data_IF_434030034325
#
_entry.id   IF_434030034325
#
_cell.length_a   1.000
_cell.length_b   1.000
_cell.length_c   1.000
_cell.angle_alpha   90.00
_cell.angle_beta   90.00
_cell.angle_gamma   90.00
#
_symmetry.space_group_name_H-M   'P 1'
#
loop_
_entity.id
_entity.type
_entity.pdbx_description
1 polymer ?
#
# COMPACT_ATOMS: atom_id res chain seq x y z
N UNK A 1 88.75 23.69 -17.76
CA UNK A 1 87.37 23.11 -18.52
C UNK A 1 86.64 22.04 -17.17
N UNK A 2 85.50 22.47 -16.82
CA UNK A 2 84.69 21.93 -15.64
C UNK A 2 83.78 21.60 -15.59
N UNK A 3 83.36 19.96 -16.38
CA UNK A 3 82.38 19.98 -16.45
C UNK A 3 81.43 19.73 -15.21
N UNK A 4 79.97 20.68 -15.31
CA UNK A 4 79.23 20.62 -14.14
C UNK A 4 77.78 19.25 -14.75
N UNK A 5 77.63 18.58 -13.87
CA UNK A 5 76.13 17.48 -14.55
C UNK A 5 75.44 18.18 -13.40
N UNK A 6 74.61 18.30 -13.94
CA UNK A 6 73.05 18.12 -13.03
C UNK A 6 72.36 17.16 -13.07
N UNK A 7 72.15 17.16 -11.59
CA UNK A 7 71.06 15.41 -11.80
C UNK A 7 69.80 15.80 -11.15
N UNK A 8 69.09 15.77 -11.78
CA UNK A 8 67.58 16.56 -11.98
C UNK A 8 66.67 15.23 -11.06
N UNK A 9 66.52 15.34 -10.09
CA UNK A 9 65.46 14.68 -9.19
C UNK A 9 64.33 14.31 -9.77
N UNK A 10 63.49 13.39 -10.33
CA UNK A 10 61.92 13.79 -10.34
C UNK A 10 61.72 12.91 -9.29
N UNK A 11 60.82 13.63 -8.72
CA UNK A 11 59.59 13.09 -7.73
C UNK A 11 58.40 12.71 -8.03
N UNK A 12 58.37 11.22 -7.93
CA UNK A 12 56.98 10.45 -8.31
C UNK A 12 56.18 11.06 -7.01
N UNK A 13 55.24 11.66 -7.21
CA UNK A 13 54.21 11.65 -6.87
C UNK A 13 53.16 10.26 -6.75
N UNK A 14 53.45 8.92 -5.70
CA UNK A 14 52.25 8.17 -5.38
C UNK A 14 51.22 8.96 -5.47
N UNK A 15 50.25 8.53 -6.23
CA UNK A 15 48.52 9.04 -6.47
C UNK A 15 47.96 7.94 -5.20
N UNK A 16 47.85 7.56 -4.29
CA UNK A 16 47.46 6.30 -3.56
C UNK A 16 45.63 6.74 -3.61
N UNK A 17 45.05 6.11 -4.61
CA UNK A 17 44.04 5.84 -4.71
C UNK A 17 43.34 5.17 -3.73
N UNK A 18 42.86 6.26 -2.39
CA UNK A 18 41.95 5.61 -1.67
C UNK A 18 40.94 4.74 -2.26
N UNK A 19 41.02 4.14 -2.39
CA UNK A 19 39.76 2.95 -2.74
C UNK A 19 38.77 3.30 -1.81
N UNK A 20 38.02 3.83 -2.19
CA UNK A 20 36.65 4.46 -1.25
C UNK A 20 35.66 3.08 -0.49
N UNK A 21 35.91 3.21 0.81
CA UNK A 21 34.99 2.36 1.70
C UNK A 21 34.02 1.99 1.38
N UNK A 22 33.71 0.19 1.06
CA UNK A 22 32.67 -0.18 1.29
C UNK A 22 30.90 0.82 1.60
N UNK A 23 30.34 0.93 1.49
CA UNK A 23 29.10 1.26 1.73
C UNK A 23 28.69 0.43 3.22
N UNK A 24 28.80 -1.06 3.22
CA UNK A 24 28.44 -1.81 4.38
C UNK A 24 29.27 -1.34 5.59
N UNK A 25 30.59 -1.20 5.19
CA UNK A 25 32.12 -0.98 6.40
C UNK A 25 31.44 0.26 6.99
N UNK A 26 31.30 1.26 6.01
CA UNK A 26 31.44 3.03 6.44
C UNK A 26 30.19 2.75 7.67
N UNK A 27 28.76 2.56 7.37
CA UNK A 27 27.34 2.77 8.09
C UNK A 27 27.14 1.57 9.54
N UNK A 28 28.01 0.36 9.32
CA UNK A 28 28.03 -0.84 9.98
C UNK A 28 27.45 -0.26 11.48
N UNK A 29 28.23 0.39 12.23
CA UNK A 29 28.05 0.85 13.01
C UNK A 29 26.55 1.76 13.62
N UNK A 30 26.04 2.84 12.87
CA UNK A 30 24.81 3.70 13.01
C UNK A 30 23.87 2.33 12.48
N UNK A 31 23.83 1.79 11.31
CA UNK A 31 22.90 0.72 11.36
C UNK A 31 22.71 -0.22 12.18
N UNK A 32 23.78 -0.90 13.63
CA UNK A 32 23.50 -1.31 14.43
C UNK A 32 22.59 -0.65 15.36
N UNK A 33 22.87 0.60 16.05
CA UNK A 33 22.56 1.61 16.45
C UNK A 33 21.15 1.38 16.54
N UNK A 34 20.76 1.94 15.04
CA UNK A 34 19.38 2.27 14.50
C UNK A 34 19.01 0.64 14.84
N UNK A 35 19.10 -0.57 14.60
CA UNK A 35 18.49 -1.55 14.39
C UNK A 35 17.89 -1.93 16.24
N UNK A 36 19.19 -1.17 16.78
CA UNK A 36 19.04 -2.06 18.39
C UNK A 36 17.61 -1.21 19.18
N UNK A 37 17.92 0.24 18.56
CA UNK A 37 17.17 1.14 19.18
C UNK A 37 15.65 0.79 18.69
N UNK A 38 15.23 0.27 17.80
CA UNK A 38 14.12 0.14 16.99
C UNK A 38 13.37 -0.87 17.63
N UNK A 39 14.61 -2.10 18.14
CA UNK A 39 14.01 -3.30 18.34
C UNK A 39 13.72 -3.24 20.08
N UNK A 40 14.47 -2.58 20.94
CA UNK A 40 13.97 -2.00 21.93
C UNK A 40 12.41 -1.19 22.77
N UNK A 41 11.99 -0.45 21.61
CA UNK A 41 10.83 0.14 21.81
C UNK A 41 9.26 -0.42 21.39
N UNK A 42 8.32 -0.24 21.83
CA UNK A 42 7.17 -0.70 21.34
C UNK A 42 6.13 0.78 21.17
N UNK A 43 6.48 1.58 21.01
CA UNK A 43 6.14 2.98 20.76
C UNK A 43 5.19 2.77 19.25
N UNK A 44 5.58 2.00 18.40
CA UNK A 44 5.08 1.71 17.13
C UNK A 44 3.66 1.49 17.26
N UNK A 45 4.18 0.08 18.16
CA UNK A 45 2.95 -0.71 18.24
C UNK A 45 1.48 -0.51 19.16
N UNK A 46 2.38 0.53 20.13
CA UNK A 46 0.69 1.39 21.06
C UNK A 46 0.83 2.37 20.47
N UNK A 47 1.05 3.06 19.25
CA UNK A 47 0.64 4.04 17.87
C UNK A 47 -0.53 3.21 17.26
N UNK A 48 0.20 2.28 16.44
CA UNK A 48 -0.73 1.72 16.01
C UNK A 48 -2.05 1.03 16.44
N UNK A 49 -2.09 0.75 17.82
CA UNK A 49 -3.22 0.56 18.76
C UNK A 49 -4.11 1.56 18.99
N UNK A 50 -3.78 2.92 19.23
CA UNK A 50 -3.95 4.20 19.61
C UNK A 50 -5.19 4.28 18.11
N UNK A 51 -4.46 4.30 17.10
CA UNK A 51 -4.92 4.82 15.92
C UNK A 51 -5.94 3.54 15.08
N UNK A 52 -6.22 2.94 15.48
CA UNK A 52 -7.08 1.66 14.85
C UNK A 52 -8.14 1.27 15.84
N UNK A 53 -7.69 1.99 17.40
CA UNK A 53 -8.78 1.23 18.55
C UNK A 53 -9.85 2.59 19.16
N UNK A 54 -8.86 3.91 18.42
CA UNK A 54 -9.54 5.03 18.61
C UNK A 54 -10.38 5.67 17.80
N UNK A 55 -9.86 5.96 16.03
CA UNK A 55 -10.24 6.22 15.03
C UNK A 55 -11.30 4.90 14.40
N UNK A 56 -10.84 3.81 14.29
CA UNK A 56 -11.36 2.58 13.69
C UNK A 56 -10.96 2.69 12.00
N UNK A 57 -11.88 2.17 11.71
CA UNK A 57 -11.74 2.35 9.83
C UNK A 57 -11.76 3.92 9.47
N UNK A 58 -11.10 4.30 8.38
CA UNK A 58 -10.09 5.44 8.42
C UNK A 58 -10.76 5.84 6.97
N UNK A 59 -11.77 5.24 6.00
CA UNK A 59 -11.77 5.68 5.08
C UNK A 59 -12.20 6.72 4.42
N UNK A 60 -11.60 6.78 2.91
CA UNK A 60 -11.69 8.79 2.23
C UNK A 60 -12.68 9.35 2.57
N UNK A 61 -12.94 10.81 3.27
CA UNK A 61 -14.08 11.49 3.08
C UNK A 61 -14.80 11.44 4.30
N UNK A 62 -13.92 10.24 5.05
CA UNK A 62 -15.08 10.11 6.63
C UNK A 62 -13.95 10.83 7.50
N UNK A 63 -15.43 11.55 8.84
CA UNK A 63 -14.29 11.87 9.38
C UNK A 63 -13.71 11.05 10.29
N UNK A 64 -13.65 9.70 10.35
CA UNK A 64 -12.65 9.05 11.27
C UNK A 64 -11.27 9.57 10.55
N UNK A 65 -11.35 9.31 9.55
CA UNK A 65 -10.14 9.79 8.40
C UNK A 65 -9.23 11.05 9.29
N UNK A 66 -10.28 11.94 8.93
CA UNK A 66 -9.37 13.60 9.26
C UNK A 66 -9.32 13.21 10.91
N UNK A 67 -10.14 12.78 12.13
CA UNK A 67 -9.48 12.67 13.00
C UNK A 67 -8.03 12.08 13.40
N UNK A 68 -7.82 10.53 12.76
CA UNK A 68 -6.84 10.58 13.04
C UNK A 68 -5.54 11.24 12.15
N UNK A 69 -5.68 12.02 10.89
CA UNK A 69 -5.12 12.74 10.23
C UNK A 69 -4.14 13.77 11.50
N UNK A 70 -5.75 14.74 12.11
CA UNK A 70 -5.17 15.57 13.09
C UNK A 70 -4.46 14.89 14.07
N UNK A 71 -4.61 13.82 15.21
CA UNK A 71 -3.68 12.86 15.71
C UNK A 71 -2.50 12.69 15.52
N UNK A 72 -2.43 12.22 14.61
CA UNK A 72 -0.87 11.89 13.77
C UNK A 72 -0.35 13.18 13.92
N UNK A 73 -0.59 14.11 13.16
CA UNK A 73 0.18 15.35 13.00
C UNK A 73 0.50 16.13 14.27
N UNK A 74 -0.54 15.97 15.44
CA UNK A 74 -0.43 16.50 16.72
C UNK A 74 0.88 15.58 17.48
N UNK A 75 1.03 14.23 17.10
CA UNK A 75 2.05 13.28 17.93
C UNK A 75 3.54 13.49 16.88
N UNK A 76 3.20 13.57 15.52
CA UNK A 76 4.84 14.26 15.27
C UNK A 76 5.03 15.58 15.63
N UNK A 77 4.69 16.25 16.05
CA UNK A 77 5.43 17.90 16.81
C UNK A 77 5.86 17.50 17.88
N UNK A 78 4.61 16.55 18.66
CA UNK A 78 5.27 16.16 20.12
C UNK A 78 6.35 15.84 19.80
N UNK A 79 7.00 14.31 19.19
CA UNK A 79 8.19 13.77 18.61
C UNK A 79 9.26 14.76 18.26
N UNK A 80 8.93 16.44 17.69
CA UNK A 80 10.12 16.69 17.60
C UNK A 80 10.67 16.98 16.18
N UNK A 81 9.30 16.44 14.90
CA UNK A 81 9.83 16.45 13.81
C UNK A 81 9.50 17.48 13.16
N UNK A 82 10.18 17.64 12.17
CA UNK A 82 10.49 19.15 11.35
C UNK A 82 9.39 19.18 10.27
N UNK A 83 8.83 20.71 9.90
CA UNK A 83 8.42 20.86 8.87
C UNK A 83 6.32 19.89 8.86
N UNK A 84 6.74 19.49 9.96
CA UNK A 84 4.96 18.80 10.26
C UNK A 84 3.42 19.67 9.77
N UNK A 85 3.23 19.00 8.80
CA UNK A 85 1.92 19.69 7.83
C UNK A 85 0.90 18.69 7.24
N UNK A 86 0.08 18.81 6.98
CA UNK A 86 -1.10 18.50 6.38
C UNK A 86 -0.93 19.10 4.76
N UNK A 87 -0.55 18.07 4.00
CA UNK A 87 -0.70 18.63 2.33
C UNK A 87 -2.35 18.23 1.93
N UNK A 88 -2.91 19.25 1.39
CA UNK A 88 -4.15 19.29 0.81
C UNK A 88 -4.50 18.30 -0.31
N UNK A 89 -5.40 17.51 0.10
CA UNK A 89 -6.03 16.63 -1.30
C UNK A 89 -7.50 16.42 -1.35
N UNK A 90 -8.20 16.28 -2.72
CA UNK A 90 -9.13 16.30 -2.85
C UNK A 90 -9.67 15.21 -3.15
N UNK A 91 -10.84 14.11 -2.38
CA UNK A 91 -10.61 12.64 -2.26
C UNK A 91 -12.47 12.58 -2.32
N UNK A 92 -12.40 11.43 -2.86
CA UNK A 92 -13.81 11.13 -3.35
C UNK A 92 -14.06 10.64 -1.94
N UNK A 93 -15.63 10.55 -1.64
CA UNK A 93 -16.78 10.69 -0.56
C UNK A 93 -17.65 9.64 -1.22
N UNK A 94 -17.53 8.03 -1.26
CA UNK A 94 -18.40 7.02 -0.81
C UNK A 94 -18.86 6.81 0.01
N UNK A 95 -19.92 6.35 1.00
CA UNK A 95 -20.65 6.01 1.87
C UNK A 95 -21.47 4.76 1.59
N UNK A 96 -21.12 2.83 2.30
CA UNK A 96 -21.27 2.19 1.98
C UNK A 96 -23.27 1.60 2.85
N UNK A 97 -23.26 2.35 3.40
CA UNK A 97 -24.62 2.48 4.17
C UNK A 97 -25.08 1.19 4.39
N UNK A 98 -26.76 0.48 4.71
CA UNK A 98 -26.87 -0.70 4.95
C UNK A 98 -26.80 -1.55 3.78
N UNK A 99 -27.21 -2.78 4.44
CA UNK A 99 -26.94 -3.68 2.92
C UNK A 99 -27.09 -5.10 3.12
N UNK A 100 -27.43 -5.84 2.56
CA UNK A 100 -27.85 -7.45 3.00
C UNK A 100 -27.71 -7.82 1.33
N UNK A 101 -27.40 -9.21 1.45
CA UNK A 101 -28.06 -10.82 0.87
C UNK A 101 -28.49 -11.85 1.22
N UNK A 102 -29.39 -12.85 0.83
CA UNK A 102 -30.39 -13.12 1.33
C UNK A 102 -30.40 -14.05 -0.48
N UNK A 103 -30.07 -15.86 0.34
CA UNK A 103 -30.78 -16.94 -0.74
C UNK A 103 -31.89 -16.91 -0.53
N UNK A 104 -33.13 -17.04 -1.17
CA UNK A 104 -34.35 -17.52 -1.78
C UNK A 104 -34.56 -18.67 -1.80
N UNK A 105 -33.67 -19.68 -2.70
CA UNK A 105 -33.80 -20.44 -3.21
C UNK A 105 -32.89 -21.45 -3.24
N UNK A 106 -32.83 -22.48 -3.06
CA UNK A 106 -33.68 -23.20 -2.74
C UNK A 106 -34.21 -23.22 -1.32
N UNK A 107 -33.53 -22.67 -0.38
CA UNK A 107 -33.59 -22.42 0.77
C UNK A 107 -33.35 -20.63 1.31
N UNK A 108 -34.25 -20.39 2.32
CA UNK A 108 -33.91 -19.19 2.76
C UNK A 108 -32.41 -19.15 3.97
N UNK A 109 -31.66 -18.28 3.52
CA UNK A 109 -30.31 -18.21 3.91
C UNK A 109 -29.65 -16.77 4.20
N UNK A 110 -29.24 -15.92 5.05
CA UNK A 110 -28.30 -15.16 4.95
C UNK A 110 -26.92 -15.40 4.26
N UNK A 111 -26.55 -14.62 3.21
CA UNK A 111 -25.06 -14.10 3.10
C UNK A 111 -24.54 -13.35 3.20
N UNK A 112 -23.53 -13.67 4.29
CA UNK A 112 -22.57 -12.52 4.52
C UNK A 112 -21.72 -11.69 3.30
N UNK A 113 -21.75 -10.94 3.46
CA UNK A 113 -21.73 -9.78 1.55
C UNK A 113 -20.87 -8.65 2.40
N UNK A 114 -20.24 -7.56 1.21
CA UNK A 114 -19.71 -6.76 1.01
C UNK A 114 -19.70 -5.95 -0.03
N UNK A 115 -20.70 -4.40 0.08
CA UNK A 115 -20.38 -4.51 -1.28
C UNK A 115 -19.30 -3.79 -1.70
N UNK A 116 -18.81 -3.75 -2.72
CA UNK A 116 -17.58 -3.05 -3.65
C UNK A 116 -17.85 -1.83 -3.50
N UNK A 117 -16.31 -1.21 -3.27
CA UNK A 117 -16.53 0.34 -3.24
C UNK A 117 -16.18 0.90 -4.21
N UNK A 118 -17.39 1.92 -4.33
CA UNK A 118 -17.41 3.01 -5.63
C UNK A 118 -19.07 2.44 -6.09
N UNK A 119 -19.31 0.51 -5.94
CA UNK A 119 -20.95 0.50 -5.95
C UNK A 119 -22.30 1.63 -5.75
N UNK A 120 -23.29 0.93 -6.80
CA UNK A 120 -24.30 1.90 -6.57
C UNK A 120 -25.21 1.05 -5.51
N UNK A 121 -26.15 2.18 -5.07
CA UNK A 121 -27.25 1.16 -4.52
C UNK A 121 -28.16 0.12 -5.36
N UNK A 122 -29.34 -0.26 -4.48
CA UNK A 122 -30.07 -1.18 -5.34
C UNK A 122 -30.99 -0.27 -5.62
N UNK A 123 -32.23 -0.43 -6.29
CA UNK A 123 -33.56 0.39 -6.28
C UNK A 123 -34.39 0.27 -4.62
N UNK A 124 -35.45 0.94 -4.97
CA UNK A 124 -36.00 0.66 -3.41
C UNK A 124 -36.31 -0.82 -3.24
N UNK A 125 -36.81 -1.23 -2.29
CA UNK A 125 -37.23 -2.75 -2.05
C UNK A 125 -36.02 -4.10 -2.20
N UNK A 126 -34.65 -3.12 -2.95
CA UNK A 126 -33.87 -4.30 -3.62
C UNK A 126 -34.23 -5.10 -4.54
N UNK A 127 -33.08 -6.14 -5.52
CA UNK A 127 -32.89 -6.64 -6.52
C UNK A 127 -33.37 -8.34 -5.91
N UNK A 128 -34.26 -8.72 -6.53
CA UNK A 128 -34.70 -10.35 -6.47
C UNK A 128 -34.57 -10.67 -7.80
N UNK A 129 -33.57 -11.52 -7.94
CA UNK A 129 -32.79 -12.14 -9.16
C UNK A 129 -32.74 -13.58 -9.08
N UNK A 130 -33.10 -14.43 -10.09
CA UNK A 130 -31.93 -15.58 -10.25
C UNK A 130 -30.64 -15.39 -10.59
N UNK A 131 -29.53 -16.45 -9.77
CA UNK A 131 -28.28 -16.04 -9.91
C UNK A 131 -28.04 -16.73 -11.38
N UNK A 132 -26.59 -16.71 -12.16
CA UNK A 132 -25.99 -17.66 -12.89
C UNK A 132 -24.54 -17.51 -12.47
N UNK A 133 -23.90 -18.61 -12.39
CA UNK A 133 -22.60 -18.69 -11.91
C UNK A 133 -21.74 -18.53 -13.47
N UNK A 134 -20.35 -17.98 -13.32
CA UNK A 134 -19.70 -17.85 -14.44
C UNK A 134 -18.06 -18.16 -13.63
N UNK A 135 -17.19 -18.88 -14.15
CA UNK A 135 -15.68 -19.11 -13.55
C UNK A 135 -15.08 -18.19 -14.65
N UNK A 136 -15.44 -17.23 -15.58
CA UNK A 136 -14.51 -16.34 -16.03
C UNK A 136 -15.04 -15.31 -17.23
N UNK A 137 -14.39 -13.98 -17.73
CA UNK A 137 -15.48 -13.13 -18.63
C UNK A 137 -15.60 -14.06 -19.70
N UNK A 138 -14.66 -15.08 -20.10
CA UNK A 138 -15.18 -15.78 -21.51
C UNK A 138 -16.20 -16.42 -21.18
N UNK A 139 -16.30 -17.29 -20.15
CA UNK A 139 -17.86 -17.86 -19.40
C UNK A 139 -18.86 -17.47 -19.67
N UNK A 140 -18.91 -16.06 -19.05
CA UNK A 140 -20.01 -14.78 -19.05
C UNK A 140 -20.81 -14.56 -20.45
N UNK A 141 -19.51 -14.51 -21.44
CA UNK A 141 -19.75 -14.19 -22.80
C UNK A 141 -20.26 -15.21 -23.59
N UNK A 142 -19.61 -16.57 -23.13
CA UNK A 142 -20.80 -17.90 -23.77
C UNK A 142 -22.58 -18.26 -23.36
N UNK A 143 -22.41 -17.37 -21.62
CA UNK A 143 -23.76 -17.78 -21.56
C UNK A 143 -24.49 -16.15 -21.23
N UNK A 144 -24.35 -15.00 -22.40
CA UNK A 144 -24.50 -13.85 -22.18
C UNK A 144 -25.92 -13.83 -22.59
N UNK A 145 -27.26 -14.64 -23.24
CA UNK A 145 -28.38 -14.74 -23.32
C UNK A 145 -28.87 -15.27 -22.14
N UNK A 146 -28.37 -16.30 -21.33
CA UNK A 146 -28.96 -16.37 -20.04
C UNK A 146 -28.78 -15.50 -19.41
N UNK A 147 -27.61 -14.49 -19.42
CA UNK A 147 -27.41 -13.42 -17.98
C UNK A 147 -28.39 -12.56 -17.82
N UNK A 148 -29.18 -12.11 -19.30
CA UNK A 148 -30.17 -11.08 -19.14
C UNK A 148 -31.29 -11.38 -17.61
N UNK A 149 -30.97 -10.31 -17.29
CA UNK A 149 -32.56 -9.93 -15.99
C UNK A 149 -31.56 -10.69 -14.81
N UNK A 150 -30.42 -11.79 -14.79
CA UNK A 150 -29.79 -12.28 -13.41
C UNK A 150 -28.90 -11.46 -12.72
N UNK A 151 -28.49 -11.72 -11.73
CA UNK A 151 -27.37 -12.16 -10.74
C UNK A 151 -26.05 -12.79 -11.48
N UNK A 152 -25.41 -11.78 -11.48
CA UNK A 152 -24.02 -12.90 -12.49
C UNK A 152 -23.37 -12.86 -10.96
N UNK A 153 -23.20 -14.22 -10.67
CA UNK A 153 -22.12 -14.71 -9.90
C UNK A 153 -20.65 -14.84 -10.23
N UNK A 154 -19.80 -14.11 -9.63
CA UNK A 154 -18.01 -14.97 -10.57
C UNK A 154 -17.83 -15.86 -9.51
N UNK A 155 -17.60 -17.30 -9.53
CA UNK A 155 -16.85 -17.63 -8.62
C UNK A 155 -15.54 -18.43 -9.57
N UNK A 156 -14.43 -17.28 -9.64
CA UNK A 156 -12.41 -17.99 -9.61
C UNK A 156 -12.25 -18.13 -8.46
N UNK A 157 -11.63 -18.66 -8.29
CA UNK A 157 -10.57 -19.46 -7.52
C UNK A 157 -9.34 -18.10 -7.96
N UNK A 158 -8.87 -17.78 -6.68
CA UNK A 158 -7.62 -17.14 -6.43
C UNK A 158 -6.29 -17.85 -6.72
N UNK A 159 -5.82 -17.00 -7.74
CA UNK A 159 -4.34 -17.38 -8.38
C UNK A 159 -3.52 -16.50 -7.71
N UNK A 160 -3.81 -15.54 -8.14
CA UNK A 160 -2.74 -14.24 -7.68
C UNK A 160 -3.61 -13.10 -7.21
N UNK A 161 -3.50 -12.04 -6.94
CA UNK A 161 -3.97 -10.80 -6.74
C UNK A 161 -4.47 -10.26 -8.10
N UNK A 162 -3.19 -9.99 -9.10
CA UNK A 162 -3.21 -9.01 -9.91
C UNK A 162 -4.08 -10.06 -10.89
N UNK A 163 -4.05 -11.10 -11.03
CA UNK A 163 -5.45 -12.06 -11.97
C UNK A 163 -6.63 -12.05 -11.48
N UNK A 164 -7.03 -12.30 -10.31
CA UNK A 164 -8.17 -12.26 -9.42
C UNK A 164 -8.69 -11.41 -10.02
N UNK A 165 -8.27 -10.25 -8.98
CA UNK A 165 -8.80 -8.71 -8.49
C UNK A 165 -9.74 -7.77 -9.74
N UNK A 166 -8.80 -8.69 -11.22
CA UNK A 166 -9.90 -8.40 -12.15
C UNK A 166 -11.79 -8.13 -12.69
N UNK A 167 -11.95 -9.79 -11.48
CA UNK A 167 -13.71 -9.89 -11.41
C UNK A 167 -13.94 -9.13 -10.61
N UNK A 168 -13.28 -8.68 -9.17
CA UNK A 168 -13.61 -7.27 -8.78
C UNK A 168 -13.98 -6.14 -9.62
N UNK A 169 -13.03 -5.69 -9.67
CA UNK A 169 -12.46 -4.32 -10.49
C UNK A 169 -13.71 -3.86 -11.77
N UNK A 170 -13.88 -4.94 -12.76
CA UNK A 170 -14.25 -4.64 -13.97
C UNK A 170 -15.74 -5.51 -14.02
N UNK A 171 -15.88 -6.40 -13.43
CA UNK A 171 -17.12 -7.66 -12.57
C UNK A 171 -18.67 -6.97 -13.41
N UNK A 172 -18.82 -6.16 -12.48
CA UNK A 172 -19.98 -5.42 -13.17
C UNK A 172 -20.12 -4.73 -14.42
N UNK A 173 -18.78 -4.04 -14.70
CA UNK A 173 -19.06 -3.41 -16.48
C UNK A 173 -19.40 -5.04 -17.11
N UNK A 174 -18.78 -6.32 -17.12
CA UNK A 174 -18.85 -7.61 -18.07
C UNK A 174 -20.58 -7.63 -17.98
N UNK A 175 -20.62 -7.66 -16.30
CA UNK A 175 -22.12 -8.37 -16.27
C UNK A 175 -23.33 -7.78 -16.81
N UNK A 176 -23.25 -6.42 -17.07
CA UNK A 176 -23.81 -4.78 -17.81
C UNK A 176 -24.01 -4.72 -18.83
N UNK A 177 -22.98 -5.13 -19.50
CA UNK A 177 -22.78 -5.22 -21.07
C UNK A 177 -23.40 -6.81 -21.57
N UNK A 178 -23.83 -7.62 -20.77
CA UNK A 178 -24.78 -8.58 -21.36
C UNK A 178 -26.29 -8.84 -20.10
N UNK A 179 -26.68 -7.70 -20.06
CA UNK A 179 -27.99 -7.37 -19.29
C UNK A 179 -27.91 -7.97 -18.14
N UNK A 180 -26.86 -8.42 -17.00
CA UNK A 180 -27.51 -8.50 -15.83
C UNK A 180 -27.96 -7.55 -14.63
N UNK A 181 -28.89 -7.66 -13.87
CA UNK A 181 -29.18 -6.44 -12.88
C UNK A 181 -28.02 -6.18 -12.00
N UNK A 182 -27.54 -7.57 -11.33
CA UNK A 182 -26.27 -7.18 -10.43
C UNK A 182 -25.11 -7.77 -10.80
N UNK A 183 -24.19 -7.82 -9.63
CA UNK A 183 -23.01 -8.43 -10.07
C UNK A 183 -22.47 -8.81 -8.19
N UNK A 184 -22.21 -10.16 -8.24
CA UNK A 184 -21.96 -10.83 -7.06
C UNK A 184 -20.16 -11.27 -7.28
N UNK A 185 -19.15 -11.25 -6.42
CA UNK A 185 -17.84 -11.95 -6.35
C UNK A 185 -17.51 -12.75 -5.36
N UNK A 186 -17.43 -13.63 -5.75
CA UNK A 186 -16.53 -14.44 -4.82
C UNK A 186 -15.00 -13.42 -4.11
N UNK A 187 -14.99 -13.83 -3.39
CA UNK A 187 -14.06 -12.29 -2.59
C UNK A 187 -12.46 -13.17 -2.43
N UNK A 188 -12.16 -11.85 -3.15
CA UNK A 188 -10.35 -12.35 -3.61
C UNK A 188 -9.87 -12.49 -2.68
N UNK A 189 -9.50 -13.96 -2.16
CA UNK A 189 -8.82 -14.36 -1.24
C UNK A 189 -8.21 -16.02 -1.46
N UNK A 190 -6.89 -15.98 -1.20
CA UNK A 190 -6.78 -17.86 -1.39
C UNK A 190 -7.03 -18.05 0.32
N UNK A 191 -7.79 -17.75 1.12
CA UNK A 191 -8.79 -18.45 2.03
C UNK A 191 -9.35 -17.49 3.14
N UNK A 192 -10.55 -18.25 3.14
CA UNK A 192 -11.84 -17.73 4.03
C UNK A 192 -12.00 -18.58 4.88
N UNK A 193 -12.90 -17.61 6.15
CA UNK A 193 -13.52 -18.41 7.17
C UNK A 193 -15.07 -17.87 7.32
N UNK A 194 -16.05 -17.45 5.94
CA UNK A 194 -16.88 -17.03 5.47
C UNK A 194 -16.79 -15.25 5.81
N UNK A 195 -15.92 -14.88 5.72
CA UNK A 195 -15.68 -13.41 5.55
C UNK A 195 -15.44 -12.64 4.44
N UNK A 196 -16.23 -11.79 3.76
CA UNK A 196 -16.27 -11.29 2.75
C UNK A 196 -15.48 -10.47 2.32
N UNK A 197 -14.32 -10.19 1.64
CA UNK A 197 -13.70 -9.06 0.95
C UNK A 197 -13.85 -8.28 0.01
N UNK A 198 -14.65 -6.78 0.61
CA UNK A 198 -14.38 -5.50 -0.06
C UNK A 198 -13.50 -5.06 -1.15
N UNK A 199 -13.20 -3.89 -1.66
CA UNK A 199 -12.30 -3.42 -2.46
C UNK A 199 -13.01 -2.54 -3.28
N UNK A 200 -12.11 -1.82 -4.41
CA UNK A 200 -12.45 -0.83 -4.88
C UNK A 200 -12.91 -1.55 -6.42
N UNK A 201 -14.28 -0.71 -7.15
CA UNK A 201 -14.51 -0.90 -8.08
C UNK A 201 -14.63 0.01 -8.98
N UNK A 202 -14.35 0.09 -10.55
CA UNK A 202 -14.51 0.78 -11.64
C UNK A 202 -15.90 0.29 -12.40
N UNK A 203 -16.53 1.59 -13.08
CA UNK A 203 -17.74 1.91 -14.02
C UNK A 203 -17.36 1.87 -15.25
N UNK A 204 -17.91 1.67 -16.36
CA UNK A 204 -18.00 2.16 -18.23
C UNK A 204 -18.76 3.35 -18.29
N UNK A 205 -18.69 4.86 -18.45
CA UNK A 205 -19.73 5.44 -18.53
C UNK A 205 -20.90 5.13 -20.17
N UNK A 206 -19.88 4.12 -21.34
CA UNK A 206 -20.67 3.57 -22.07
C UNK A 206 -21.76 2.56 -21.56
N UNK A 207 -21.57 1.42 -20.61
CA UNK A 207 -22.54 0.53 -19.90
C UNK A 207 -23.66 0.78 -18.56
N UNK A 208 -24.46 0.75 -18.85
CA UNK A 208 -25.43 0.88 -17.47
C UNK A 208 -24.84 -0.02 -15.96
N UNK A 209 -24.20 1.29 -15.59
CA UNK A 209 -24.02 0.68 -13.90
C UNK A 209 -25.01 -0.22 -13.28
N UNK A 210 -25.01 -1.11 -12.89
CA UNK A 210 -25.05 -2.20 -11.71
C UNK A 210 -24.72 -2.09 -10.54
N UNK A 211 -25.46 -2.68 -9.65
CA UNK A 211 -25.17 -2.96 -7.97
C UNK A 211 -23.88 -4.24 -8.27
N UNK A 212 -22.76 -4.10 -7.11
CA UNK A 212 -21.89 -5.00 -7.12
C UNK A 212 -21.52 -5.31 -5.79
N UNK A 213 -21.49 -6.39 -5.19
CA UNK A 213 -20.36 -6.90 -4.36
C UNK A 213 -20.34 -8.49 -4.06
N UNK A 214 -19.15 -8.25 -2.76
CA UNK A 214 -18.24 -9.33 -2.66
C UNK A 214 -19.24 -10.14 -1.83
N UNK A 215 -19.18 -11.58 -1.80
CA UNK A 215 -19.55 -12.93 -1.30
C UNK A 215 -18.41 -13.71 -0.82
N UNK A 216 -18.91 -14.31 0.67
CA UNK A 216 -17.59 -15.46 0.95
C UNK A 216 -17.20 -16.19 0.03
N UNK A 217 -15.78 -17.05 -0.35
CA UNK A 217 -15.83 -18.32 -0.87
C UNK A 217 -16.64 -19.33 -0.74
N UNK A 218 -16.98 -19.57 0.79
CA UNK A 218 -17.80 -21.06 0.75
C UNK A 218 -19.45 -20.45 0.13
N UNK A 219 -19.75 -19.49 0.20
CA UNK A 219 -21.37 -19.46 0.11
C UNK A 219 -21.48 -19.35 -1.63
N UNK A 220 -20.35 -18.56 -2.30
CA UNK A 220 -20.13 -18.53 -4.11
C UNK A 220 -19.96 -19.92 -4.89
N UNK A 221 -19.16 -20.85 -3.66
CA UNK A 221 -18.67 -22.43 -4.08
C UNK A 221 -19.92 -22.70 -3.24
N UNK A 222 -21.45 -22.78 -2.71
CA UNK A 222 -21.83 -23.37 -2.76
C UNK A 222 -23.25 -22.95 -3.64
N UNK A 223 -23.08 -21.83 -4.07
CA UNK A 223 -23.98 -21.26 -5.10
C UNK A 223 -23.70 -22.23 -6.55
N UNK A 224 -22.51 -22.96 -6.64
CA UNK A 224 -22.21 -22.83 -7.84
C UNK A 224 -22.67 -24.61 -7.66
N UNK A 225 -21.94 -25.38 -6.92
CA UNK A 225 -22.76 -26.55 -6.63
C UNK A 225 -24.01 -27.21 -6.50
N UNK A 226 -24.90 -25.85 -6.25
CA UNK A 226 -26.29 -26.07 -6.32
C UNK A 226 -26.38 -26.22 -7.88
N UNK A 227 -26.16 -24.75 -8.77
CA UNK A 227 -26.31 -24.56 -10.27
C UNK A 227 -25.94 -26.29 -10.83
N UNK A 228 -24.88 -26.84 -10.47
CA UNK A 228 -24.36 -28.31 -11.51
C UNK A 228 -24.91 -29.07 -11.19
N UNK A 229 -25.81 -29.13 -10.05
CA UNK A 229 -26.75 -30.25 -9.78
C UNK A 229 -28.45 -29.76 -10.31
N UNK A 230 -28.89 -28.80 -11.09
CA UNK A 230 -29.70 -28.03 -11.65
C UNK A 230 -30.23 -27.53 -10.79
N UNK A 231 -30.11 -27.04 -9.60
CA UNK A 231 -30.85 -26.65 -8.42
C UNK A 231 -31.18 -24.83 -9.81
N UNK A 232 -32.51 -24.32 -8.94
CA UNK A 232 -32.40 -23.37 -9.24
C UNK A 232 -32.10 -22.20 -7.88
N UNK A 233 -31.36 -21.08 -8.20
CA UNK A 233 -31.20 -20.39 -7.34
C UNK A 233 -31.12 -19.00 -7.34
N UNK A 234 -31.84 -18.77 -5.97
CA UNK A 234 -32.38 -17.18 -6.24
C UNK A 234 -31.63 -16.25 -4.80
N UNK A 235 -31.61 -14.69 -5.55
CA UNK A 235 -30.68 -13.91 -4.29
C UNK A 235 -31.70 -12.67 -4.32
N UNK A 236 -32.21 -12.70 -2.76
CA UNK A 236 -32.56 -10.60 -2.78
C UNK A 236 -31.31 -10.35 -2.19
N UNK A 237 -30.90 -9.04 -2.88
CA UNK A 237 -29.83 -8.32 -2.57
C UNK A 237 -30.59 -6.81 -2.62
N UNK A 238 -30.03 -6.32 -1.19
CA UNK A 238 -30.08 -5.07 -0.93
C UNK A 238 -28.83 -4.13 -0.37
N UNK A 239 -28.76 -3.07 -1.21
CA UNK A 239 -27.49 -1.91 -1.05
C UNK A 239 -27.64 -0.56 -1.06
N UNK A 240 -27.64 0.27 -0.37
CA UNK A 240 -27.71 1.83 0.14
C UNK A 240 -26.75 2.48 -0.15
N UNK A 241 -25.48 1.99 -0.76
CA UNK A 241 -24.27 3.37 -0.92
C UNK A 241 -24.93 3.98 -1.66
N UNK A 242 -24.25 5.31 -1.66
CA UNK A 242 -23.98 6.63 -2.36
C UNK A 242 -23.02 7.18 -2.22
N UNK A 243 -22.77 8.28 -3.84
CA UNK A 243 -21.39 9.03 -3.32
C UNK A 243 -22.33 10.72 -3.14
N UNK A 244 -21.34 11.32 -2.30
CA UNK A 244 -21.09 12.11 -1.61
C UNK A 244 -20.35 13.22 -2.73
N UNK A 245 -20.41 14.67 -2.49
CA UNK A 245 -19.26 15.66 -2.90
C UNK A 245 -17.76 15.33 -2.60
N UNK A 246 -17.20 15.37 -3.56
CA UNK A 246 -15.60 14.96 -3.37
C UNK A 246 -15.55 16.48 -1.76
N UNK A 247 -14.73 15.53 -0.84
CA UNK A 247 -14.39 15.66 0.61
C UNK A 247 -12.92 16.71 0.43
N UNK A 248 -12.52 17.23 1.50
CA UNK A 248 -11.36 17.52 1.44
C UNK A 248 -10.33 17.32 2.73
N UNK A 249 -9.45 16.68 2.19
CA UNK A 249 -8.26 15.74 3.07
C UNK A 249 -7.39 16.33 2.90
N UNK A 250 -5.88 15.50 3.61
CA UNK A 250 -4.94 15.97 3.61
C UNK A 250 -3.90 14.26 3.12
N UNK A 251 -2.51 14.44 3.21
CA UNK A 251 -1.53 13.58 3.29
C UNK A 251 -0.74 14.84 4.28
N UNK A 252 -0.35 13.50 5.49
CA UNK A 252 0.24 13.87 6.22
C UNK A 252 1.90 14.33 6.43
N UNK A 253 2.71 14.72 6.70
CA UNK A 253 4.14 15.19 6.43
C UNK A 253 4.98 15.63 7.30
N UNK A 254 6.28 14.93 7.64
CA UNK A 254 7.08 15.06 8.79
C UNK A 254 8.48 14.88 8.20
N UNK A 255 8.95 15.80 8.71
CA UNK A 255 10.66 15.76 8.24
C UNK A 255 12.04 15.61 9.37
N UNK A 256 13.03 14.56 9.05
CA UNK A 256 14.11 15.20 9.07
C UNK A 256 15.13 15.95 8.70
N UNK A 257 15.39 17.44 8.42
CA UNK A 257 15.66 17.82 7.26
C UNK A 257 17.42 17.95 7.12
N UNK A 258 17.74 17.65 6.42
CA UNK A 258 19.04 17.40 5.80
C UNK A 258 20.20 18.40 6.69
N UNK A 259 21.33 18.35 6.56
CA UNK A 259 21.94 18.64 7.18
C UNK A 259 23.46 19.63 6.10
N UNK A 260 23.40 18.94 5.17
CA UNK A 260 24.51 19.34 4.22
C UNK A 260 23.56 19.74 2.53
N UNK A 261 22.71 19.32 2.49
CA UNK A 261 21.71 18.72 1.05
C UNK A 261 20.23 18.87 1.76
N UNK A 262 19.50 20.16 2.15
CA UNK A 262 18.18 19.33 2.68
C UNK A 262 17.40 19.81 1.50
N UNK A 263 17.63 19.89 0.64
CA UNK A 263 16.64 20.36 -1.37
C UNK A 263 16.68 18.67 -1.56
N UNK A 264 17.57 17.52 -1.14
CA UNK A 264 17.32 16.32 -1.90
C UNK A 264 16.62 15.59 -0.77
N UNK A 265 15.47 14.87 -1.25
CA UNK A 265 14.88 14.27 -0.17
C UNK A 265 14.76 12.25 -0.75
N UNK A 266 15.37 12.20 0.25
CA UNK A 266 14.35 10.54 0.93
C UNK A 266 12.70 10.43 0.92
N UNK A 267 12.28 10.12 0.26
CA UNK A 267 10.31 9.96 0.70
C UNK A 267 10.11 8.60 1.10
N UNK A 268 9.15 8.70 2.21
CA UNK A 268 8.89 7.16 2.70
C UNK A 268 7.49 7.33 3.42
N UNK A 269 7.38 6.26 3.22
CA UNK A 269 5.54 6.43 4.03
C UNK A 269 5.01 4.72 4.12
N UNK A 270 3.51 4.85 3.94
CA UNK A 270 2.12 4.28 3.78
C UNK A 270 0.99 4.81 4.02
N UNK A 271 0.16 4.98 3.63
CA UNK A 271 -1.04 5.41 3.38
C UNK A 271 -1.45 4.92 5.18
N UNK A 272 -2.37 6.37 4.85
CA UNK A 272 -3.29 6.88 6.55
C UNK A 272 -4.41 6.01 6.21
N UNK A 273 -5.31 6.35 5.13
CA UNK A 273 -6.70 5.75 5.11
C UNK A 273 -7.11 4.58 5.08
N UNK A 274 -8.20 3.55 5.15
CA UNK A 274 -8.28 2.21 5.04
C UNK A 274 -9.54 1.93 4.65
N UNK A 275 -10.51 0.64 4.48
CA UNK A 275 -10.94 0.41 3.91
C UNK A 275 -12.65 0.79 4.99
N UNK A 276 -13.66 1.09 5.22
CA UNK A 276 -14.93 1.46 6.05
C UNK A 276 -15.27 0.38 6.89
N UNK A 277 -14.45 -1.29 6.71
CA UNK A 277 -14.58 -2.27 7.47
C UNK A 277 -13.08 -2.66 8.17
N UNK A 278 -13.68 -3.63 9.18
CA UNK A 278 -12.24 -3.67 10.10
C UNK A 278 -11.76 -2.47 10.73
N UNK A 279 -10.58 -2.93 10.92
CA UNK A 279 -9.73 -1.29 11.77
C UNK A 279 -8.47 -0.93 10.82
N UNK A 280 -8.61 -1.58 9.51
CA UNK A 280 -7.19 -0.56 8.59
C UNK A 280 -5.98 -1.36 9.79
N UNK A 281 -5.39 -2.36 10.37
CA UNK A 281 -4.31 -2.37 11.30
C UNK A 281 -3.06 -2.62 10.40
N UNK A 282 -3.30 -3.70 9.55
CA UNK A 282 -2.28 -4.59 8.28
C UNK A 282 -2.53 -3.21 7.16
N UNK A 283 -3.80 -2.96 7.11
CA UNK A 283 -4.04 -1.84 5.90
C UNK A 283 -4.50 -0.71 5.54
N UNK A 284 -3.51 0.31 5.43
CA UNK A 284 -1.92 0.62 6.02
C UNK A 284 -1.67 0.80 7.06
N UNK A 285 -2.48 1.30 8.15
CA UNK A 285 -2.17 1.75 9.36
C UNK A 285 -0.59 1.11 9.64
N UNK A 286 -0.49 -0.06 9.89
CA UNK A 286 0.70 -0.83 10.10
C UNK A 286 2.20 0.08 9.23
N UNK A 287 1.92 0.31 7.92
CA UNK A 287 3.19 0.51 7.49
C UNK A 287 3.05 2.23 7.55
N UNK A 288 2.09 2.61 7.62
CA UNK A 288 2.74 4.06 7.66
C UNK A 288 2.99 4.63 9.08
N UNK A 289 2.63 3.95 10.12
CA UNK A 289 3.22 4.11 11.76
C UNK A 289 4.28 3.25 11.96
N UNK A 290 5.28 2.52 10.83
CA UNK A 290 6.35 1.78 10.56
C UNK A 290 7.32 2.36 10.35
N UNK A 291 7.00 3.37 9.60
CA UNK A 291 7.64 4.78 8.42
C UNK A 291 7.50 5.76 9.57
N UNK A 292 6.88 5.91 10.06
CA UNK A 292 6.48 7.53 11.21
C UNK A 292 7.62 7.18 12.30
N UNK A 293 7.74 5.74 12.76
CA UNK A 293 8.45 5.28 13.67
C UNK A 293 9.97 5.57 13.71
N UNK A 294 10.40 5.18 12.44
CA UNK A 294 11.27 4.94 12.06
C UNK A 294 12.16 6.11 11.49
N UNK A 295 11.40 7.25 11.45
CA UNK A 295 11.90 8.54 11.61
C UNK A 295 11.79 9.07 13.10
N UNK A 296 10.99 8.75 13.92
CA UNK A 296 11.35 8.99 15.06
C UNK A 296 12.48 8.58 15.99
N UNK A 297 12.94 7.19 15.56
CA UNK A 297 14.34 6.39 15.82
C UNK A 297 15.28 7.11 15.78
N UNK A 298 15.44 7.33 14.59
CA UNK A 298 16.01 8.43 13.79
C UNK A 298 16.65 9.74 14.93
N UNK A 299 15.76 10.61 14.52
CA UNK A 299 15.56 11.64 15.29
C UNK A 299 16.28 11.78 17.05
N UNK A 300 15.36 10.42 17.67
CA UNK A 300 16.05 9.88 19.13
C UNK A 300 17.62 9.68 19.31
N UNK A 301 18.04 8.96 18.53
CA UNK A 301 19.54 8.89 17.98
C UNK A 301 20.41 10.36 18.00
N UNK A 302 19.43 11.24 17.46
CA UNK A 302 20.42 12.46 17.09
C UNK A 302 20.69 12.17 15.65
N UNK A 303 20.70 11.46 14.64
CA UNK A 303 21.44 11.26 13.42
C UNK A 303 20.87 12.55 12.88
N UNK A 304 21.87 12.56 12.51
CA UNK A 304 21.80 13.80 11.34
C UNK A 304 22.16 13.69 9.72
N UNK A 305 21.26 13.05 9.04
CA UNK A 305 21.15 12.88 7.09
C UNK A 305 22.12 13.86 6.72
N UNK A 306 22.57 13.82 5.92
CA UNK A 306 22.99 14.91 4.83
C UNK A 306 22.09 15.58 3.95
N UNK A 307 21.08 14.33 3.68
CA UNK A 307 19.96 14.63 2.95
C UNK A 307 18.30 14.64 3.58
N UNK A 308 17.37 15.69 3.50
CA UNK A 308 16.08 15.45 4.17
C UNK A 308 15.74 13.99 3.83
N UNK A 309 15.45 13.34 5.03
CA UNK A 309 14.16 12.07 5.32
C UNK A 309 12.67 12.53 5.51
N UNK A 310 11.98 12.58 4.58
CA UNK A 310 10.57 12.49 4.68
C UNK A 310 9.64 11.53 4.66
N UNK A 311 8.78 11.82 5.95
CA UNK A 311 7.87 10.42 6.01
C UNK A 311 6.57 11.37 5.47
N UNK A 312 5.38 10.52 4.69
CA UNK A 312 4.52 10.77 4.14
C UNK A 312 3.22 9.42 4.67
N UNK A 313 1.69 9.93 5.34
CA UNK A 313 1.02 9.34 5.35
C UNK A 313 -0.22 9.59 4.23
N UNK A 314 0.07 8.68 3.46
CA UNK A 314 -0.67 9.38 1.90
C UNK A 314 -2.32 9.40 2.31
N UNK A 315 -3.09 9.93 1.56
CA UNK A 315 -4.84 9.88 1.88
C UNK A 315 -5.24 9.03 0.64
N UNK A 316 -6.56 8.55 0.32
CA UNK A 316 -7.31 7.76 -0.16
C UNK A 316 -6.08 6.95 -0.98
N UNK A 317 -5.52 5.90 -0.86
CA UNK A 317 -5.03 4.92 -1.60
C UNK A 317 -6.16 4.09 -2.32
N UNK A 318 -6.80 3.58 -0.80
CA UNK A 318 -8.37 2.29 -1.24
C UNK A 318 -8.50 2.72 -2.06
N UNK A 319 -9.14 3.77 -2.47
CA UNK A 319 -10.15 4.32 -3.37
C UNK A 319 -9.61 5.17 -4.59
N UNK A 320 -8.65 5.25 -4.80
CA UNK A 320 -8.58 6.62 -5.71
C UNK A 320 -6.99 6.99 -6.19
N UNK A 321 -6.07 6.73 -5.24
CA UNK A 321 -4.90 7.00 -5.62
C UNK A 321 -4.51 8.76 -5.32
N UNK A 322 -5.35 9.59 -5.09
CA UNK A 322 -5.29 10.65 -4.65
C UNK A 322 -4.27 11.76 -4.01
N UNK A 323 -3.73 10.91 -3.07
CA UNK A 323 -2.86 11.36 -1.91
C UNK A 323 -1.65 11.18 -2.98
N UNK A 324 -0.66 9.92 -3.53
CA UNK A 324 0.20 9.83 -4.17
C UNK A 324 0.12 10.92 -5.73
N UNK A 325 -0.81 11.13 -6.14
CA UNK A 325 -0.78 12.24 -7.00
C UNK A 325 -0.62 13.51 -6.81
N UNK A 326 -1.77 14.56 -5.70
CA UNK A 326 -1.39 15.36 -5.30
C UNK A 326 0.27 15.34 -4.86
N UNK A 327 0.34 14.59 -4.22
CA UNK A 327 2.04 14.56 -3.88
C UNK A 327 2.88 14.85 -4.62
N UNK A 328 2.51 13.83 -5.57
CA UNK A 328 3.32 13.99 -7.32
C UNK A 328 3.31 15.65 -7.62
N UNK A 329 2.13 16.28 -7.71
CA UNK A 329 1.40 17.79 -8.40
C UNK A 329 2.06 18.55 -7.69
N UNK A 330 2.00 18.68 -6.37
CA UNK A 330 2.76 19.48 -5.47
C UNK A 330 4.20 19.59 -5.52
N UNK A 331 5.00 18.78 -5.63
CA UNK A 331 5.98 18.69 -5.73
C UNK A 331 7.01 18.31 -6.93
N UNK A 332 5.82 18.31 -8.13
CA UNK A 332 6.80 17.84 -9.92
C UNK A 332 8.01 19.07 -9.90
N UNK A 333 8.00 20.28 -9.78
CA UNK A 333 9.27 20.85 -9.99
C UNK A 333 10.19 20.38 -9.05
N UNK A 334 10.10 20.07 -8.25
CA UNK A 334 11.86 19.32 -6.97
C UNK A 334 11.14 17.99 -7.41
N UNK A 335 11.10 17.17 -8.50
CA UNK A 335 11.16 16.19 -8.58
C UNK A 335 12.19 14.70 -8.43
N UNK A 336 12.76 15.88 -9.42
CA UNK A 336 14.93 15.99 -9.66
C UNK A 336 15.50 15.40 -8.16
N UNK A 337 15.00 16.29 -7.16
CA UNK A 337 15.04 16.08 -6.19
C UNK A 337 14.67 15.17 -5.47
N UNK A 338 14.15 14.21 -5.57
CA UNK A 338 13.45 13.06 -4.83
C UNK A 338 14.78 12.04 -5.06
N UNK A 339 15.78 11.36 -4.18
CA UNK A 339 16.54 10.51 -4.44
C UNK A 339 16.43 9.06 -4.58
N UNK A 340 15.29 8.85 -3.66
CA UNK A 340 14.38 7.41 -3.46
C UNK A 340 13.32 7.85 -2.93
N UNK A 341 12.19 6.59 -2.82
CA UNK A 341 10.84 7.07 -2.47
C UNK A 341 10.90 5.33 -2.31
N UNK A 342 9.99 5.10 -0.67
CA UNK A 342 9.61 4.17 -0.45
C UNK A 342 8.83 3.55 0.29
N UNK A 343 7.78 3.02 0.01
CA UNK A 343 6.86 2.31 0.66
C UNK A 343 6.37 1.16 1.50
N UNK A 344 5.41 1.32 2.68
CA UNK A 344 5.55 -0.08 3.35
C UNK A 344 4.07 -0.19 3.31
N UNK A 345 3.61 -1.34 2.41
CA UNK A 345 1.89 -1.67 2.12
C UNK A 345 1.90 -2.58 1.86
N UNK A 346 2.35 -3.74 2.67
CA UNK A 346 2.40 -5.62 2.88
C UNK A 346 1.87 -5.78 3.91
N UNK A 347 1.50 -5.34 4.93
CA UNK A 347 1.09 -5.67 5.91
C UNK A 347 2.50 -5.15 7.12
N UNK A 348 2.90 -5.61 7.89
CA UNK A 348 3.93 -5.51 8.64
C UNK A 348 3.69 -6.66 9.57
N UNK A 349 4.58 -8.26 8.67
CA UNK A 349 4.67 -8.76 8.67
C UNK A 349 6.35 -8.95 9.08
N UNK A 350 6.73 -10.27 9.03
CA UNK A 350 8.49 -10.49 9.03
C UNK A 350 8.88 -9.84 7.96
N UNK A 351 9.72 -8.81 7.98
CA UNK A 351 10.57 -7.95 6.93
C UNK A 351 11.67 -9.27 6.35
N UNK A 352 11.55 -9.19 4.76
CA UNK A 352 12.48 -9.99 4.48
C UNK A 352 13.48 -9.45 3.43
N UNK A 353 12.94 -7.83 3.00
CA UNK A 353 13.79 -6.86 2.72
C UNK A 353 12.98 -5.89 1.47
N UNK A 354 14.05 -5.47 0.36
CA UNK A 354 12.73 -4.55 -0.69
C UNK A 354 13.29 -5.17 -1.99
N UNK A 355 11.86 -4.95 -2.76
CA UNK A 355 11.56 -4.45 -4.03
C UNK A 355 12.12 -3.17 -4.23
N UNK A 356 13.55 -3.04 -5.54
CA UNK A 356 13.89 -2.12 -5.75
C UNK A 356 13.43 -2.03 -7.00
N UNK A 357 13.22 -1.15 -7.75
CA UNK A 357 13.35 -0.08 -8.99
C UNK A 357 14.50 1.15 -9.32
N UNK A 358 14.88 0.52 -10.02
CA UNK A 358 16.01 1.97 -10.29
C UNK A 358 17.25 1.36 -11.65
N UNK A 359 18.35 2.11 -11.26
CA UNK A 359 19.20 1.98 -12.59
C UNK A 359 20.36 0.63 -11.47
N UNK A 360 20.97 -0.18 -12.52
CA UNK A 360 21.91 -1.17 -11.95
C UNK A 360 22.81 -0.58 -10.86
N UNK A 361 23.54 0.28 -11.26
CA UNK A 361 24.33 1.28 -9.90
C UNK A 361 23.67 1.78 -8.94
N UNK A 362 22.85 2.10 -8.78
CA UNK A 362 22.14 2.08 -7.70
C UNK A 362 21.55 0.85 -6.93
N UNK A 363 20.62 0.02 -7.77
CA UNK A 363 20.70 -1.58 -7.23
C UNK A 363 21.93 -1.95 -6.39
N UNK A 364 23.31 -2.40 -6.71
CA UNK A 364 24.08 -2.68 -6.56
C UNK A 364 24.23 -1.72 -4.96
N UNK A 365 24.61 -0.70 -5.23
CA UNK A 365 24.57 0.36 -4.07
C UNK A 365 23.51 0.20 -3.01
N UNK A 366 22.08 -0.23 -2.91
CA UNK A 366 20.86 -0.26 -2.10
C UNK A 366 21.35 -2.02 -1.78
N UNK A 367 22.13 -2.77 -2.12
CA UNK A 367 22.45 -4.36 -1.96
C UNK A 367 23.16 -4.45 -0.88
N UNK A 368 24.35 -3.24 -1.22
CA UNK A 368 25.48 -2.95 0.08
C UNK A 368 25.04 -2.62 1.03
N UNK A 369 23.81 -1.92 1.41
CA UNK A 369 23.09 -1.69 2.41
C UNK A 369 22.20 -2.61 2.88
N UNK A 370 21.48 -3.44 2.39
CA UNK A 370 21.21 -4.94 2.59
C UNK A 370 21.52 -5.49 3.15
N UNK A 371 22.86 -5.07 2.98
CA UNK A 371 23.84 -6.63 4.26
C UNK A 371 23.64 -5.96 6.08
N UNK A 372 23.31 -5.14 5.86
CA UNK A 372 23.32 -4.36 7.09
C UNK A 372 22.29 -4.85 7.62
N UNK A 373 21.21 -5.41 7.03
CA UNK A 373 19.77 -5.90 7.65
C UNK A 373 20.12 -7.81 7.89
N UNK A 374 21.35 -8.17 7.45
CA UNK A 374 20.96 -9.44 7.51
C UNK A 374 20.82 -10.23 8.70
N UNK A 375 21.64 -9.39 9.80
CA UNK A 375 21.44 -9.98 11.35
C UNK A 375 19.76 -9.86 12.05
N UNK A 376 19.16 -9.24 11.38
CA UNK A 376 17.47 -9.29 11.28
C UNK A 376 16.73 -10.14 10.34
N UNK A 377 17.61 -10.83 9.34
CA UNK A 377 17.02 -11.26 8.65
C UNK A 377 16.03 -10.72 7.72
N UNK A 378 16.44 -9.22 7.35
CA UNK A 378 15.64 -8.53 6.27
C UNK A 378 16.55 -8.01 5.28
N UNK A 379 17.91 -8.55 5.24
CA UNK A 379 18.79 -8.47 4.08
C UNK A 379 19.03 -7.92 2.38
N UNK A 380 17.27 -9.09 2.11
CA UNK A 380 17.30 -9.30 0.62
C UNK A 380 16.76 -8.05 -0.52
N UNK A 381 17.60 -7.80 -1.52
CA UNK A 381 17.31 -6.66 -2.28
C UNK A 381 17.10 -7.41 -3.64
N UNK A 382 16.02 -7.30 -4.23
CA UNK A 382 14.89 -8.28 -5.22
C UNK A 382 15.02 -6.79 -6.53
N UNK A 383 14.64 -7.13 -7.50
CA UNK A 383 14.51 -6.12 -8.63
C UNK A 383 12.99 -6.35 -8.65
N UNK A 384 12.37 -5.21 -9.25
CA UNK A 384 11.35 -4.46 -8.80
C UNK A 384 10.74 -4.14 -8.09
N UNK A 385 9.51 -3.42 -7.81
CA UNK A 385 9.18 -2.84 -6.97
C UNK A 385 9.08 -1.30 -6.43
N UNK A 386 8.02 -1.05 -5.34
CA UNK A 386 7.57 0.58 -5.21
C UNK A 386 6.27 0.37 -4.87
N UNK A 387 5.14 0.96 -4.52
CA UNK A 387 4.06 1.13 -3.90
C UNK A 387 3.13 1.39 -4.85
N UNK A 388 1.67 1.85 -4.71
CA UNK A 388 0.58 2.91 -5.58
C UNK A 388 0.66 4.18 -5.08
N UNK A 389 0.97 4.60 -3.48
CA UNK A 389 1.30 6.04 -3.38
C UNK A 389 2.53 6.63 -3.80
N UNK A 390 3.71 5.84 -4.16
CA UNK A 390 4.87 6.29 -4.87
C UNK A 390 4.76 6.60 -6.32
N UNK A 391 3.96 5.51 -6.95
CA UNK A 391 3.80 5.18 -8.03
C UNK A 391 3.85 6.16 -9.32
N UNK A 392 3.25 7.33 -9.08
CA UNK A 392 3.26 8.64 -9.41
C UNK A 392 4.59 9.53 -9.63
N UNK A 393 5.34 9.29 -8.53
CA UNK A 393 6.63 10.60 -9.03
C UNK A 393 7.49 9.06 -9.58
N UNK A 394 7.48 7.63 -9.20
CA UNK A 394 8.29 6.86 -9.69
C UNK A 394 8.09 6.88 -11.28
N UNK A 395 7.22 7.48 -11.73
CA UNK A 395 6.67 7.64 -13.52
C UNK A 395 7.86 8.61 -13.83
N UNK A 396 7.98 9.50 -12.89
CA UNK A 396 8.58 10.89 -13.55
C UNK A 396 10.01 10.79 -13.26
N UNK A 397 10.65 9.28 -13.20
CA UNK A 397 11.83 9.03 -12.84
C UNK A 397 12.58 8.70 -11.69
N UNK A 398 12.26 8.61 -10.27
CA UNK A 398 12.41 8.66 -8.98
C UNK A 398 12.54 6.87 -9.02
N UNK A 399 13.91 6.57 -8.15
CA UNK A 399 14.01 5.40 -7.81
C UNK A 399 12.83 4.96 -6.88
N UNK A 400 12.39 3.92 -6.59
CA UNK A 400 11.36 3.31 -6.03
C UNK A 400 11.76 1.89 -5.50
N UNK A 401 11.05 1.95 -4.25
CA UNK A 401 11.41 0.78 -3.26
C UNK A 401 10.02 0.14 -2.33
N UNK A 402 9.57 -1.07 -2.45
CA UNK A 402 8.88 -1.43 -1.16
C UNK A 402 9.47 -2.27 -0.45
N UNK A 403 8.84 -2.08 0.90
CA UNK A 403 9.10 -2.71 1.67
C UNK A 403 8.65 -4.48 1.85
N UNK A 404 9.46 -5.83 1.50
CA UNK A 404 9.06 -6.98 1.15
C UNK A 404 8.90 -7.59 2.66
N UNK A 405 7.64 -8.15 2.95
CA UNK A 405 7.52 -9.24 4.07
C UNK A 405 6.88 -10.24 3.78
N UNK A 406 7.08 -11.03 4.99
CA UNK A 406 6.22 -12.33 4.64
C UNK A 406 4.45 -12.61 4.43
N UNK A 407 4.09 -12.28 3.03
CA UNK A 407 3.15 -12.07 2.80
C UNK A 407 1.83 -13.62 2.45
N UNK A 408 2.17 -14.15 3.58
CA UNK A 408 1.34 -15.31 3.50
C UNK A 408 0.01 -15.05 4.24
N UNK A 409 0.11 -14.63 5.10
CA UNK A 409 -1.46 -14.05 5.55
C UNK A 409 -2.35 -12.78 5.24
N UNK A 410 -1.65 -11.86 4.50
CA UNK A 410 -1.86 -10.08 3.87
C UNK A 410 -3.57 -10.80 2.92
N UNK A 411 -3.22 -12.06 2.27
CA UNK A 411 -5.04 -11.84 1.82
C UNK A 411 -6.24 -12.53 2.62
N UNK A 412 -5.56 -13.12 3.71
CA UNK A 412 -6.02 -13.82 4.92
C UNK A 412 -7.56 -12.20 5.59
N UNK A 413 -6.60 -11.30 5.56
CA UNK A 413 -7.20 -10.09 6.50
C UNK A 413 -7.60 -9.18 5.12
N UNK A 414 -7.18 -8.61 4.40
CA UNK A 414 -7.23 -7.48 3.59
C UNK A 414 -8.28 -7.40 3.27
N UNK A 415 -8.79 -6.05 3.43
CA UNK A 415 -10.32 -5.74 2.53
C UNK A 415 -11.28 -6.11 3.47
N UNK A 416 -11.50 -6.62 4.92
CA UNK A 416 -12.02 -7.37 5.80
C UNK A 416 -12.66 -7.19 7.15
N UNK A 417 -13.63 -7.38 7.83
CA UNK A 417 -13.87 -7.23 8.59
C UNK A 417 -12.32 -7.35 10.13
N UNK A 418 -11.88 -8.37 9.37
CA UNK A 418 -10.76 -9.26 10.49
C UNK A 418 -9.33 -8.33 10.11
N UNK A 419 -9.24 -7.21 9.72
CA UNK A 419 -8.17 -6.45 10.14
C UNK A 419 -8.09 -5.55 10.94
N UNK A 420 -7.76 -6.28 12.19
CA UNK A 420 -6.81 -5.90 13.18
C UNK A 420 -5.69 -5.89 13.76
N UNK A 421 -5.51 -5.33 14.75
CA UNK A 421 -3.99 -5.59 15.32
C UNK A 421 -3.78 -6.94 16.16
N UNK A 422 -4.73 -7.46 16.70
CA UNK A 422 -4.10 -9.16 17.04
C UNK A 422 -4.25 -9.74 15.73
N UNK A 423 -3.96 -9.75 14.61
CA UNK A 423 -3.58 -10.40 13.30
C UNK A 423 -1.75 -10.00 13.31
N UNK A 424 -1.71 -9.02 14.14
CA UNK A 424 -0.37 -8.65 13.62
C UNK A 424 0.70 -8.99 14.77
N UNK A 425 2.31 -9.13 14.98
CA UNK A 425 3.18 -9.12 15.67
C UNK A 425 3.84 -7.90 16.13
N UNK A 426 3.99 -7.37 17.23
CA UNK A 426 4.98 -6.38 17.82
C UNK A 426 6.53 -6.42 17.72
N UNK A 427 6.82 -7.58 17.49
CA UNK A 427 8.33 -7.66 17.34
C UNK A 427 9.00 -7.89 15.62
N UNK A 428 7.84 -7.95 15.33
CA UNK A 428 7.46 -8.61 13.96
C UNK A 428 7.66 -6.80 13.24
N UNK A 429 6.35 -6.02 13.30
CA UNK A 429 6.72 -4.62 13.65
C UNK A 429 7.87 -4.01 13.95
N UNK A 430 8.67 -4.49 14.85
CA UNK A 430 9.40 -3.38 15.39
C UNK A 430 10.87 -3.53 14.54
N UNK A 431 10.69 -4.99 13.69
CA UNK A 431 11.78 -5.32 12.96
C UNK A 431 12.14 -4.58 11.44
N UNK A 432 9.99 -4.32 10.85
CA UNK A 432 10.39 -3.44 9.66
C UNK A 432 10.31 -2.05 9.99
N UNK A 433 10.15 -1.74 11.67
CA UNK A 433 10.78 -0.36 11.50
C UNK A 433 12.45 0.43 11.63
N UNK A 434 13.22 -0.56 11.78
CA UNK A 434 14.55 -1.07 11.91
C UNK A 434 14.73 -1.12 10.16
N UNK A 435 14.10 -1.87 9.56
CA UNK A 435 14.30 -2.48 8.10
C UNK A 435 14.20 -1.32 7.49
N UNK A 436 13.11 -0.33 7.70
CA UNK A 436 12.90 0.84 7.07
C UNK A 436 13.93 2.37 7.48
N UNK A 437 13.90 1.67 8.77
CA UNK A 437 15.01 3.29 9.05
C UNK A 437 16.23 3.22 8.64
N UNK A 438 17.15 1.93 8.90
CA UNK A 438 18.48 1.89 8.58
C UNK A 438 18.68 2.29 6.71
N UNK A 439 17.36 1.60 5.99
CA UNK A 439 17.41 1.93 4.54
C UNK A 439 17.58 3.75 4.31
N UNK A 440 16.33 3.99 4.83
CA UNK A 440 16.27 5.59 4.85
C UNK A 440 17.27 6.19 5.46
N UNK A 441 17.74 5.91 6.26
CA UNK A 441 18.85 6.74 6.80
C UNK A 441 20.20 6.78 6.26
N UNK A 442 20.44 5.89 5.62
CA UNK A 442 22.00 5.27 4.58
C UNK A 442 21.97 5.64 3.46
N UNK A 443 20.29 5.82 2.84
CA UNK A 443 20.88 6.52 1.85
C UNK A 443 20.72 8.05 1.64
N UNK A 444 20.11 8.70 2.73
CA UNK A 444 19.99 10.25 2.82
C UNK A 444 21.68 10.49 3.31
N UNK A 445 22.10 9.83 3.70
CA UNK A 445 23.47 10.24 4.24
C UNK A 445 24.63 9.69 3.10
N UNK A 446 24.32 9.41 1.99
CA UNK A 446 25.30 8.80 1.08
C UNK A 446 26.19 10.01 0.78
N UNK A 447 27.30 9.97 0.26
CA UNK A 447 27.78 11.47 -0.01
C UNK A 447 27.32 11.51 -1.58
N UNK A 448 27.15 10.68 -2.66
CA UNK A 448 26.08 11.13 -3.84
C UNK A 448 24.96 10.57 -3.90
N UNK A 449 24.02 10.95 -4.26
CA UNK A 449 22.56 10.50 -4.61
C UNK A 449 22.72 9.48 -5.19
N UNK A 450 21.80 8.13 -5.11
CA UNK A 450 21.20 7.23 -5.82
C UNK A 450 21.18 7.35 -7.39
N UNK A 451 21.73 7.00 -8.09
CA UNK A 451 21.84 7.48 -9.89
C UNK A 451 21.04 6.55 -10.23
N UNK A 452 20.09 7.98 -10.92
CA UNK A 452 18.99 7.30 -11.51
C UNK A 452 18.88 6.73 -12.98
N UNK A 453 17.94 5.55 -13.23
CA UNK A 453 18.10 5.67 -14.70
C UNK A 453 18.05 6.59 -15.91
N UNK A 454 18.41 6.05 -16.81
CA UNK A 454 18.80 6.71 -18.06
C UNK A 454 16.66 6.91 -18.57
N UNK A 455 16.48 7.94 -19.31
CA UNK A 455 15.32 7.82 -20.05
C UNK A 455 14.97 6.89 -21.20
N UNK A 456 14.11 6.41 -20.68
CA UNK A 456 13.74 5.09 -21.96
C UNK A 456 13.48 6.29 -23.79
N UNK A 457 14.47 5.37 -24.02
CA UNK A 457 14.63 6.08 -25.40
C UNK A 457 13.70 6.10 -26.31
#
# INVERSE_FOLDING_TARGET
MRLLSCASAALALAATSLSAQPVADRYRADANRIIDAALSDSVAWNRLAEMTETYGARFSGSPALERAIDWMLAKMKEDGLQNVRGEPVMVPAWVRGSESAQLLLPRPTNLPMLGLGGSIATPPGGITADVIVVSSFSDLTSKAARAAGKIVLYDVPFTSYGETVQYRGRGAIEAAKVGAVAALVRSVTPYSMRTPHTGGMAYDSTVRRIPAAAITVEDAQMIHRMQDRGERVRVKLMMSAKYNPDSRSRNVVAEIVGSEKPDEIVVFGGHIDSWDVGRGAMDDGGGVVVAWEALRVLQRLGLKPKRTIRVVGWTNEENGGRGGQGYRDAHRAAVDKHVLAIESDGGVFKPLGFGFTGSDAAFETVKQIGTLLDRIGSGAITRGGGGADIGPIMALGVPGMGLTVDGTKYFWYHHTDADTIDKLDPREMALCVATMAVMAFIVADLPDPLPRAAPAR
#
